data_IF_196595069206
#
_entry.id   IF_196595069206
#
_cell.length_a   1.000
_cell.length_b   1.000
_cell.length_c   1.000
_cell.angle_alpha   90.00
_cell.angle_beta   90.00
_cell.angle_gamma   90.00
#
_symmetry.space_group_name_H-M   'P 1'
#
loop_
_entity.id
_entity.type
_entity.pdbx_description
1 polymer ?
#
# COMPACT_ATOMS: atom_id res chain seq x y z
N UNK A 1 -26.44 9.03 7.83
CA UNK A 1 -25.52 10.22 6.83
C UNK A 1 -24.49 9.77 7.75
N UNK A 2 -23.38 8.99 8.17
CA UNK A 2 -21.89 9.19 8.82
C UNK A 2 -21.49 10.16 7.51
N UNK A 3 -20.32 11.08 7.61
CA UNK A 3 -19.85 11.65 6.62
C UNK A 3 -18.46 11.00 6.87
N UNK A 4 -18.12 10.42 5.40
CA UNK A 4 -17.02 10.13 5.03
C UNK A 4 -15.69 10.66 5.61
N UNK A 5 -15.11 10.72 6.77
CA UNK A 5 -13.86 10.74 7.44
C UNK A 5 -12.94 10.61 6.87
N UNK A 6 -11.77 11.43 6.64
CA UNK A 6 -10.71 11.32 5.86
C UNK A 6 -9.33 10.06 7.16
N UNK A 7 -9.31 9.10 6.26
CA UNK A 7 -8.07 8.65 7.19
C UNK A 7 -6.80 8.96 7.01
N UNK A 8 -6.39 9.82 6.11
CA UNK A 8 -5.21 10.38 6.24
C UNK A 8 -5.24 11.92 5.57
N UNK A 9 -4.90 12.25 6.85
CA UNK A 9 -4.52 13.87 6.20
C UNK A 9 -3.08 14.16 6.33
N UNK A 10 -2.71 15.07 5.55
CA UNK A 10 -1.34 15.75 4.91
C UNK A 10 -1.49 17.43 5.22
N UNK A 11 -0.63 17.87 5.83
CA UNK A 11 -0.97 19.14 5.61
C UNK A 11 0.89 20.04 5.63
N UNK A 12 0.91 20.36 4.48
CA UNK A 12 2.25 20.90 3.77
C UNK A 12 3.71 20.25 4.19
N UNK A 13 3.85 18.55 4.15
CA UNK A 13 4.57 17.81 4.86
C UNK A 13 5.58 17.85 3.72
N UNK A 14 6.67 18.21 4.54
CA UNK A 14 8.20 17.50 3.61
C UNK A 14 8.91 16.67 4.58
N UNK A 15 10.09 16.09 3.59
CA UNK A 15 11.06 15.43 4.03
C UNK A 15 11.97 15.52 3.33
N UNK A 16 13.48 15.68 4.07
CA UNK A 16 14.22 16.46 3.45
C UNK A 16 15.76 15.48 3.38
N UNK A 17 16.26 15.06 2.74
CA UNK A 17 17.43 14.33 3.12
C UNK A 17 18.73 14.68 2.32
N UNK A 18 19.64 15.22 3.49
CA UNK A 18 20.83 16.01 3.61
C UNK A 18 20.93 17.12 2.39
N UNK A 19 19.56 18.01 2.69
CA UNK A 19 19.21 19.59 1.78
C UNK A 19 18.30 19.11 0.46
N UNK A 20 18.53 17.72 0.37
CA UNK A 20 17.82 17.68 -0.88
C UNK A 20 15.87 16.71 -0.27
N UNK A 21 15.26 17.29 -0.72
CA UNK A 21 13.55 17.06 -0.79
C UNK A 21 13.40 16.05 -1.45
N UNK A 22 12.84 14.83 -0.74
CA UNK A 22 11.86 13.50 -1.26
C UNK A 22 10.34 14.07 -1.41
N UNK A 23 9.90 14.69 -0.46
CA UNK A 23 8.68 15.40 -0.12
C UNK A 23 8.79 16.33 -0.04
N UNK A 24 7.89 17.38 -0.96
CA UNK A 24 7.69 19.05 -0.88
C UNK A 24 6.47 19.25 -0.64
N UNK A 25 6.04 20.51 0.23
CA UNK A 25 4.87 20.76 0.45
C UNK A 25 3.87 20.05 0.28
N UNK A 26 3.64 18.50 0.51
CA UNK A 26 2.41 17.67 0.17
C UNK A 26 1.36 18.16 1.40
N UNK A 27 0.44 18.58 0.66
CA UNK A 27 -1.25 18.75 1.46
C UNK A 27 -2.37 17.46 0.75
N UNK A 28 -2.80 16.71 1.22
CA UNK A 28 -3.81 16.09 0.50
C UNK A 28 -4.16 15.38 1.78
N UNK A 29 -5.60 14.85 1.50
CA UNK A 29 -6.44 13.74 2.18
C UNK A 29 -7.06 12.62 1.50
N UNK A 30 -7.06 11.78 2.16
CA UNK A 30 -7.34 10.45 1.55
C UNK A 30 -8.76 10.06 2.41
N UNK A 31 -9.65 9.61 2.13
CA UNK A 31 -11.06 9.40 2.46
C UNK A 31 -10.96 8.19 2.66
N UNK A 32 -11.75 7.36 4.00
CA UNK A 32 -11.91 6.07 4.58
C UNK A 32 -12.68 4.98 3.71
N UNK A 33 -12.38 4.30 3.57
CA UNK A 33 -13.10 2.57 2.53
C UNK A 33 -12.67 3.05 0.76
N UNK A 34 -11.51 3.74 0.31
CA UNK A 34 -11.64 3.99 -0.93
C UNK A 34 -10.09 2.69 -1.27
N UNK A 35 -9.98 2.68 -2.12
CA UNK A 35 -8.61 2.16 -2.66
C UNK A 35 -8.24 3.28 -3.81
N UNK A 36 -6.78 3.94 -3.20
CA UNK A 36 -6.11 4.65 -3.64
C UNK A 36 -4.59 4.42 -4.32
N UNK A 37 -4.57 5.13 -5.65
CA UNK A 37 -2.88 4.60 -6.41
C UNK A 37 -2.32 5.53 -6.36
N UNK A 38 -1.05 5.32 -5.35
CA UNK A 38 0.21 6.82 -5.17
C UNK A 38 0.88 6.26 -6.28
N UNK A 39 0.60 7.37 -7.04
CA UNK A 39 1.11 6.62 -8.69
C UNK A 39 2.64 7.66 -9.11
N UNK A 40 3.30 7.14 -9.94
CA UNK A 40 5.04 8.05 -9.85
C UNK A 40 5.80 7.02 -10.58
N UNK A 41 6.97 7.91 -10.95
CA UNK A 41 7.94 6.70 -11.29
C UNK A 41 8.81 6.66 -9.84
N UNK A 42 9.87 5.62 -10.14
CA UNK A 42 10.97 5.59 -9.02
C UNK A 42 11.53 7.14 -8.99
N UNK A 43 11.93 7.27 -7.36
CA UNK A 43 12.19 8.30 -7.15
C UNK A 43 11.62 9.28 -6.79
N UNK A 44 10.12 9.09 -6.86
CA UNK A 44 9.12 10.19 -7.15
C UNK A 44 9.07 10.91 -5.28
N UNK A 45 9.17 10.02 -4.57
CA UNK A 45 8.46 10.45 -2.92
C UNK A 45 7.59 9.04 -2.21
N UNK A 46 7.31 7.92 -3.52
CA UNK A 46 5.95 7.41 -2.82
C UNK A 46 6.37 6.44 -1.92
N UNK A 47 7.38 5.49 -1.70
CA UNK A 47 8.41 5.17 -0.39
C UNK A 47 8.65 5.93 0.81
N UNK A 48 8.74 6.99 0.32
CA UNK A 48 9.11 7.80 1.84
C UNK A 48 8.15 8.36 2.20
N UNK A 49 6.98 8.54 1.31
CA UNK A 49 5.45 9.06 2.29
C UNK A 49 4.62 8.11 2.30
N UNK A 50 5.00 6.55 2.14
CA UNK A 50 4.50 4.99 3.05
C UNK A 50 5.10 5.33 4.17
N UNK A 51 6.75 5.19 4.02
CA UNK A 51 7.08 5.09 5.59
C UNK A 51 6.67 6.21 6.99
N UNK A 52 6.85 7.12 6.21
CA UNK A 52 6.06 8.10 6.91
C UNK A 52 4.85 7.85 7.74
N UNK A 53 4.04 7.46 6.92
CA UNK A 53 2.55 6.63 7.19
C UNK A 53 2.31 5.68 7.92
N UNK A 54 3.73 5.01 7.96
CA UNK A 54 4.54 3.66 8.79
C UNK A 54 4.75 4.06 10.20
N UNK A 55 4.98 5.33 10.33
CA UNK A 55 5.93 5.59 11.37
C UNK A 55 7.60 5.35 11.16
N UNK A 56 8.13 4.93 10.15
CA UNK A 56 9.17 4.34 10.14
C UNK A 56 10.12 5.79 9.36
N UNK A 57 9.53 6.99 9.45
CA UNK A 57 10.39 8.15 9.27
C UNK A 57 9.64 9.37 9.71
N UNK A 58 10.37 9.91 10.49
CA UNK A 58 9.96 11.67 10.80
C UNK A 58 9.74 12.59 9.61
N UNK A 59 8.69 13.17 9.53
CA UNK A 59 8.64 14.57 8.53
C UNK A 59 9.76 15.46 9.00
N UNK A 60 9.96 16.01 7.89
CA UNK A 60 11.36 17.45 8.25
C UNK A 60 10.35 18.35 8.72
N UNK A 61 9.12 18.43 8.24
CA UNK A 61 8.21 19.54 8.93
C UNK A 61 6.91 19.20 8.11
N UNK A 62 5.73 20.04 8.75
CA UNK A 62 4.25 19.59 8.32
C UNK A 62 3.82 18.94 9.24
N UNK A 63 2.44 18.71 8.72
CA UNK A 63 1.91 17.53 9.78
C UNK A 63 1.13 16.22 8.91
N UNK A 64 1.51 15.10 9.66
CA UNK A 64 0.63 14.13 9.28
C UNK A 64 -0.67 13.50 10.46
N UNK A 65 -2.01 12.83 9.91
CA UNK A 65 -2.67 12.18 11.08
C UNK A 65 -3.24 11.07 10.04
N UNK A 66 -3.47 9.80 10.84
CA UNK A 66 -4.09 8.53 10.50
C UNK A 66 -5.42 8.26 11.85
N UNK A 67 -6.17 8.16 11.02
CA UNK A 67 -7.26 8.19 11.69
C UNK A 67 -7.83 9.53 12.92
N UNK A 68 -7.24 10.92 12.68
CA UNK A 68 -7.51 11.67 13.98
C UNK A 68 -6.20 11.70 14.48
N UNK A 69 -4.81 10.86 14.35
CA UNK A 69 -4.05 10.40 15.66
C UNK A 69 -2.79 11.10 14.82
N UNK A 70 -1.53 11.42 15.53
CA UNK A 70 -0.31 11.89 14.59
C UNK A 70 0.36 10.32 14.67
N UNK A 71 1.00 10.35 13.78
CA UNK A 71 1.62 8.42 13.50
C UNK A 71 2.59 8.23 14.98
N UNK A 72 2.04 7.29 15.75
CA UNK A 72 2.16 6.69 16.95
C UNK A 72 2.36 5.15 17.15
N UNK A 73 2.75 4.40 18.17
CA UNK A 73 2.54 3.24 18.78
C UNK A 73 0.61 2.89 18.34
N UNK A 74 0.08 3.42 18.48
CA UNK A 74 -1.03 3.90 18.29
C UNK A 74 -1.91 3.71 16.47
N UNK A 75 -1.35 4.45 16.31
CA UNK A 75 -1.42 4.34 14.63
C UNK A 75 -0.95 2.93 14.05
N UNK A 76 0.31 2.58 14.56
CA UNK A 76 0.81 1.63 13.80
C UNK A 76 -0.15 -0.18 14.29
N UNK A 77 -0.55 0.26 15.31
CA UNK A 77 -1.53 -1.12 15.56
C UNK A 77 -2.26 -0.87 14.34
N UNK A 78 -2.81 0.49 13.61
CA UNK A 78 -4.19 -0.10 12.93
C UNK A 78 -3.41 0.07 11.03
N UNK A 79 -2.29 0.49 11.20
CA UNK A 79 -1.50 -0.16 9.45
C UNK A 79 -1.17 -1.59 9.58
N UNK A 80 -1.40 -1.88 8.48
CA UNK A 80 -0.62 -3.28 7.89
C UNK A 80 -0.09 -2.36 6.71
N UNK A 81 1.16 -3.03 6.47
CA UNK A 81 2.35 -2.35 5.70
C UNK A 81 2.71 -3.55 4.82
N UNK A 82 3.14 -3.25 3.49
CA UNK A 82 3.25 -4.38 2.63
C UNK A 82 4.66 -3.30 2.19
N UNK A 83 5.97 -4.34 3.01
CA UNK A 83 7.39 -3.23 2.04
C UNK A 83 7.46 -3.96 0.67
N UNK A 84 8.31 -2.67 -0.21
CA UNK A 84 8.96 -3.29 -1.64
C UNK A 84 9.71 -4.54 -1.88
N UNK A 85 10.68 -4.42 -0.15
CA UNK A 85 11.43 -5.56 -0.61
C UNK A 85 11.04 -6.18 0.74
N UNK A 86 11.06 -7.62 0.66
CA UNK A 86 11.02 -8.38 1.21
C UNK A 86 12.34 -8.22 2.58
N UNK A 87 11.56 -8.58 4.09
CA UNK A 87 12.46 -9.22 5.16
C UNK A 87 11.79 -10.36 5.74
N UNK A 88 11.21 -10.90 4.97
CA UNK A 88 10.60 -12.41 6.09
C UNK A 88 12.37 -13.32 5.39
N UNK A 89 12.61 -13.38 6.76
CA UNK A 89 13.66 -14.84 6.74
C UNK A 89 13.53 -15.97 6.09
N UNK A 90 14.09 -16.12 4.71
CA UNK A 90 13.73 -17.03 4.06
C UNK A 90 13.91 -18.51 4.42
N UNK A 91 14.57 -18.82 5.88
CA UNK A 91 15.18 -20.14 6.46
C UNK A 91 14.03 -20.43 7.14
N UNK A 92 13.07 -19.70 7.57
CA UNK A 92 11.83 -19.73 8.54
C UNK A 92 10.64 -20.50 7.42
N UNK A 93 9.62 -21.39 8.69
CA UNK A 93 8.59 -21.46 7.85
C UNK A 93 7.50 -20.62 7.57
N UNK A 94 6.33 -20.96 6.24
CA UNK A 94 5.07 -20.03 6.73
C UNK A 94 4.67 -19.94 8.24
N UNK A 95 4.15 -20.98 8.50
CA UNK A 95 3.62 -21.08 10.31
C UNK A 95 4.54 -20.90 10.80
N UNK A 96 6.25 -20.68 10.97
CA UNK A 96 6.36 -19.73 11.97
C UNK A 96 5.99 -18.30 11.69
N UNK A 97 5.66 -17.58 10.68
CA UNK A 97 5.39 -16.10 10.71
C UNK A 97 3.58 -15.96 10.92
N UNK A 98 2.99 -17.45 10.13
CA UNK A 98 1.51 -16.91 10.83
C UNK A 98 1.50 -16.89 12.54
N UNK A 99 2.44 -17.50 13.39
CA UNK A 99 2.20 -17.76 14.72
C UNK A 99 3.10 -16.18 15.16
N UNK A 100 4.28 -15.84 14.08
CA UNK A 100 4.29 -14.22 14.06
C UNK A 100 3.74 -13.42 14.64
N UNK A 101 2.94 -13.44 13.23
CA UNK A 101 1.66 -12.32 13.46
C UNK A 101 0.35 -12.14 13.91
N UNK A 102 0.09 -13.56 14.34
CA UNK A 102 -0.17 -13.90 15.67
C UNK A 102 -0.46 -13.46 17.10
N UNK A 103 0.98 -13.60 17.75
CA UNK A 103 1.36 -13.01 18.32
C UNK A 103 1.80 -11.48 18.90
N UNK A 104 2.07 -10.76 17.69
CA UNK A 104 2.60 -9.00 17.47
C UNK A 104 0.97 -8.70 16.87
N UNK A 105 0.13 -8.74 16.15
CA UNK A 105 -1.04 -7.97 15.85
C UNK A 105 -1.99 -8.62 16.59
N UNK A 106 -2.63 -8.13 17.39
CA UNK A 106 -4.39 -8.47 17.87
C UNK A 106 -5.37 -8.64 16.81
N UNK A 107 -5.51 -8.00 15.64
CA UNK A 107 -6.17 -7.78 14.69
C UNK A 107 -5.85 -8.71 13.92
N UNK A 108 -4.90 -9.64 13.71
CA UNK A 108 -4.35 -11.03 12.89
C UNK A 108 -5.99 -12.01 12.37
N UNK A 109 -6.17 -12.12 11.62
CA UNK A 109 -7.31 -12.92 11.21
C UNK A 109 -6.67 -14.65 10.89
N UNK A 110 -6.09 -15.22 12.17
CA UNK A 110 -5.74 -16.18 11.64
C UNK A 110 -6.48 -17.48 10.72
N UNK A 111 -7.59 -17.82 11.00
CA UNK A 111 -8.10 -18.76 10.26
C UNK A 111 -8.36 -18.22 8.68
N UNK A 112 -8.43 -16.70 8.08
CA UNK A 112 -8.63 -15.99 7.46
C UNK A 112 -6.91 -16.40 6.58
N UNK A 113 -5.62 -16.11 7.09
CA UNK A 113 -4.71 -16.56 6.81
C UNK A 113 -4.49 -18.12 6.08
N UNK A 114 -5.02 -19.26 7.23
CA UNK A 114 -4.96 -20.51 6.42
C UNK A 114 -6.04 -21.10 5.31
N UNK A 115 -6.78 -20.43 5.72
CA UNK A 115 -7.88 -20.78 3.87
C UNK A 115 -6.81 -20.09 2.77
N UNK A 116 -6.29 -18.69 3.21
CA UNK A 116 -5.65 -18.40 1.47
C UNK A 116 -4.63 -19.20 1.28
N UNK A 117 -4.13 -19.65 2.18
CA UNK A 117 -2.80 -20.52 1.89
C UNK A 117 -3.33 -22.01 1.59
N UNK A 118 -4.43 -22.78 1.99
CA UNK A 118 -5.19 -23.49 1.36
C UNK A 118 -5.62 -23.51 0.46
N UNK A 119 -6.13 -22.58 -0.15
CA UNK A 119 -6.28 -22.51 -1.41
C UNK A 119 -5.45 -22.40 -3.08
N UNK A 120 -4.32 -21.86 -2.06
CA UNK A 120 -3.10 -21.94 -3.33
C UNK A 120 -2.30 -23.30 -2.67
N UNK A 121 -2.79 -24.18 -1.94
CA UNK A 121 -2.41 -25.27 -1.93
C UNK A 121 -0.84 -25.03 -1.18
N UNK A 122 -0.32 -23.82 -0.32
CA UNK A 122 0.38 -24.01 0.44
C UNK A 122 0.48 -24.30 1.58
N UNK A 123 1.38 -25.43 2.41
CA UNK A 123 1.19 -26.20 3.42
C UNK A 123 2.37 -25.68 4.43
N UNK A 124 1.49 -24.73 5.84
CA UNK A 124 2.65 -24.35 6.67
C UNK A 124 3.83 -24.27 7.01
N UNK A 125 4.19 -26.06 6.86
CA UNK A 125 5.66 -25.95 7.40
C UNK A 125 6.70 -26.15 6.23
N UNK A 126 6.19 -25.66 5.17
CA UNK A 126 7.23 -25.00 3.80
C UNK A 126 7.87 -24.25 4.24
N UNK A 127 9.53 -24.21 4.11
CA UNK A 127 9.96 -22.93 4.38
C UNK A 127 10.16 -21.84 3.17
N UNK A 128 9.79 -20.60 3.31
CA UNK A 128 9.95 -19.70 2.70
C UNK A 128 11.03 -20.05 1.23
N UNK A 129 12.21 -20.49 1.89
CA UNK A 129 13.39 -20.59 0.68
C UNK A 129 12.85 -21.61 0.05
N UNK A 130 11.70 -22.77 -0.46
CA UNK A 130 11.34 -23.66 -1.31
C UNK A 130 10.35 -23.00 -1.57
N UNK A 131 10.01 -21.95 -1.73
CA UNK A 131 8.80 -21.33 -2.33
C UNK A 131 8.96 -20.55 -3.97
N UNK A 132 8.67 -20.78 -4.75
CA UNK A 132 8.52 -19.67 -6.01
C UNK A 132 8.67 -18.43 -5.88
N UNK A 133 9.22 -17.43 -6.59
CA UNK A 133 9.08 -16.10 -5.94
C UNK A 133 8.08 -15.41 -5.96
N UNK A 134 6.86 -15.97 -6.91
CA UNK A 134 5.99 -15.26 -6.80
C UNK A 134 4.98 -15.90 -5.17
N UNK A 135 5.27 -17.13 -5.27
CA UNK A 135 4.70 -17.68 -3.95
C UNK A 135 5.07 -17.21 -3.10
N UNK A 136 6.20 -16.84 -2.41
CA UNK A 136 6.47 -15.69 -1.45
C UNK A 136 6.26 -14.19 -1.35
N UNK A 137 5.83 -14.03 -2.76
CA UNK A 137 5.14 -12.59 -2.62
C UNK A 137 3.53 -12.56 -2.13
N UNK A 138 2.67 -14.09 -2.59
CA UNK A 138 1.36 -14.33 -2.70
C UNK A 138 1.47 -14.28 -0.76
N UNK A 139 2.37 -15.10 -0.22
CA UNK A 139 2.67 -15.55 1.12
C UNK A 139 2.46 -14.19 1.78
N UNK A 140 3.67 -13.22 1.88
CA UNK A 140 3.63 -11.98 2.11
C UNK A 140 2.70 -11.45 2.42
N UNK A 141 1.85 -11.02 1.28
CA UNK A 141 0.18 -10.38 1.03
C UNK A 141 -0.45 -10.87 2.21
N UNK A 142 -0.55 -12.48 1.78
CA UNK A 142 -1.50 -12.85 2.91
C UNK A 142 -1.39 -12.39 4.34
N UNK A 143 -0.06 -12.62 5.09
CA UNK A 143 0.23 -12.23 6.05
C UNK A 143 -0.42 -10.64 6.32
N UNK A 144 0.16 -9.92 5.86
CA UNK A 144 -0.24 -8.48 5.28
C UNK A 144 -2.36 -8.25 5.04
N UNK A 145 -2.83 -8.67 4.48
CA UNK A 145 -4.32 -8.61 4.06
C UNK A 145 -5.02 -9.34 5.61
N UNK A 146 -4.08 -10.56 6.05
CA UNK A 146 -5.27 -11.40 7.00
C UNK A 146 -5.11 -10.10 8.33
N UNK A 147 -4.31 -8.87 8.10
CA UNK A 147 -4.57 -8.28 9.55
C UNK A 147 -6.17 -7.27 9.20
N UNK A 148 -6.88 -7.36 10.31
CA UNK A 148 -8.21 -6.19 9.87
C UNK A 148 -7.79 -4.80 10.17
N UNK A 149 -6.82 -4.19 9.57
CA UNK A 149 -6.27 -3.04 9.65
C UNK A 149 -7.42 -1.98 9.48
N UNK A 150 -7.22 -0.72 9.94
CA UNK A 150 -7.81 0.49 9.37
C UNK A 150 -7.12 1.08 7.67
N UNK A 151 -6.14 1.00 7.46
CA UNK A 151 -5.22 1.76 6.57
C UNK A 151 -4.19 0.54 6.01
N UNK A 152 -4.22 -0.12 4.64
CA UNK A 152 -3.30 -0.85 3.97
C UNK A 152 -2.50 -0.25 3.13
N UNK A 153 -1.11 -0.15 3.35
CA UNK A 153 0.22 0.96 2.68
C UNK A 153 0.32 -0.65 1.93
N UNK A 154 0.62 -0.71 0.65
CA UNK A 154 1.59 -1.12 -0.13
C UNK A 154 2.43 -0.74 -1.11
N UNK A 155 3.12 -1.24 -1.20
CA UNK A 155 4.63 -0.49 -1.75
C UNK A 155 4.99 -1.48 -2.55
N UNK A 156 4.78 -1.13 -4.17
CA UNK A 156 4.71 -2.04 -5.67
C UNK A 156 4.30 -3.00 -4.73
N UNK A 157 3.43 -3.93 -4.84
CA UNK A 157 2.68 -5.04 -4.73
C UNK A 157 2.78 -5.94 -5.63
N UNK A 158 3.01 -5.78 -6.93
CA UNK A 158 2.91 -6.10 -8.31
C UNK A 158 4.03 -6.25 -9.15
N UNK A 159 5.02 -5.37 -8.37
CA UNK A 159 6.80 -4.93 -9.23
C UNK A 159 7.42 -6.20 -8.76
N UNK A 160 8.00 -6.99 -10.35
CA UNK A 160 8.65 -8.04 -10.39
C UNK A 160 8.12 -9.11 -10.34
N UNK A 161 6.63 -9.14 -10.39
CA UNK A 161 5.74 -10.15 -10.24
C UNK A 161 5.66 -10.98 -11.55
N UNK A 162 5.48 -12.16 -11.69
CA UNK A 162 4.75 -12.64 -12.97
C UNK A 162 3.20 -12.55 -13.46
N UNK A 163 2.49 -12.29 -14.43
CA UNK A 163 1.31 -11.68 -14.64
C UNK A 163 0.07 -12.24 -14.10
N UNK A 164 0.05 -14.04 -13.94
CA UNK A 164 -0.46 -15.21 -13.13
C UNK A 164 -0.70 -14.66 -11.67
N UNK A 165 0.34 -14.31 -11.21
CA UNK A 165 0.48 -13.74 -9.36
C UNK A 165 0.27 -12.58 -9.26
N UNK A 166 0.25 -11.90 -10.12
CA UNK A 166 -0.42 -10.23 -10.28
C UNK A 166 -1.99 -10.31 -10.18
N UNK A 167 -2.50 -10.97 -11.23
CA UNK A 167 -3.78 -11.30 -10.88
C UNK A 167 -4.41 -11.89 -9.23
N UNK A 168 -3.91 -13.00 -8.81
CA UNK A 168 -3.92 -13.40 -7.59
C UNK A 168 -3.81 -12.15 -6.26
N UNK A 169 -2.34 -11.40 -6.75
CA UNK A 169 -2.57 -10.66 -5.73
C UNK A 169 -3.36 -9.00 -5.67
N UNK A 170 -4.06 -8.70 -6.86
CA UNK A 170 -5.00 -8.27 -6.86
C UNK A 170 -6.16 -8.07 -6.86
N UNK A 171 -6.73 -9.40 -6.69
CA UNK A 171 -7.95 -9.99 -6.16
C UNK A 171 -8.17 -10.15 -4.99
N UNK A 172 -6.80 -10.61 -4.61
CA UNK A 172 -6.50 -10.57 -2.70
C UNK A 172 -6.77 -9.31 -2.12
N UNK A 173 -5.97 -8.16 -2.34
CA UNK A 173 -6.19 -6.85 -2.03
C UNK A 173 -8.01 -6.26 -2.36
N UNK A 174 -8.50 -6.59 -3.66
CA UNK A 174 -9.77 -5.96 -3.31
C UNK A 174 -10.74 -6.75 -2.38
N UNK A 175 -10.67 -8.21 -2.35
CA UNK A 175 -11.53 -9.18 -1.68
C UNK A 175 -11.42 -9.22 0.07
N UNK A 176 -10.13 -8.47 0.42
CA UNK A 176 -9.26 -9.01 2.20
C UNK A 176 -9.27 -7.85 2.73
N UNK A 177 -9.07 -6.47 2.18
CA UNK A 177 -9.25 -5.22 2.80
C UNK A 177 -10.30 -5.23 3.98
N UNK A 178 -10.47 -5.06 5.35
CA UNK A 178 -11.71 -5.21 6.11
C UNK A 178 -12.77 -4.02 5.85
N UNK A 179 -13.71 -3.81 6.04
CA UNK A 179 -15.03 -3.54 5.79
C UNK A 179 -14.83 -1.71 6.31
N UNK A 180 -14.94 -0.96 5.53
CA UNK A 180 -14.24 0.95 6.18
C UNK A 180 -12.63 0.79 5.88
N UNK A 181 -11.86 0.08 5.66
CA UNK A 181 -10.34 0.10 5.55
C UNK A 181 -9.97 1.14 3.78
N UNK A 182 -9.15 1.46 4.12
CA UNK A 182 -8.93 1.89 3.13
C UNK A 182 -7.34 1.35 2.57
N UNK A 183 -7.11 1.65 1.30
CA UNK A 183 -5.79 0.63 0.63
C UNK A 183 -5.04 1.70 0.06
N UNK A 184 -3.74 2.30 0.41
CA UNK A 184 -2.94 2.91 -0.36
C UNK A 184 -1.88 2.02 -1.29
N UNK A 185 -1.96 2.42 -2.65
CA UNK A 185 -1.36 0.59 -3.58
C UNK A 185 -0.50 2.11 -4.08
N UNK A 186 1.15 2.07 -3.88
CA UNK A 186 2.10 2.53 -4.46
C UNK A 186 2.76 2.14 -5.08
N UNK A 187 2.68 2.38 -7.39
CA UNK A 187 3.48 1.97 -8.12
C UNK A 187 3.71 2.63 -9.36
N UNK A 188 4.38 1.99 -9.71
CA UNK A 188 4.81 2.96 -11.67
C UNK A 188 4.19 2.23 -12.66
N UNK A 189 3.42 0.90 -12.18
CA UNK A 189 2.88 -0.01 -12.99
C UNK A 189 1.16 -0.02 -13.06
N UNK A 190 1.07 1.53 -13.77
CA UNK A 190 -0.60 2.24 -13.60
C UNK A 190 -1.66 1.00 -14.46
N UNK A 191 -1.21 1.03 -15.41
CA UNK A 191 -2.01 -0.33 -16.23
C UNK A 191 -2.56 -1.51 -15.87
N UNK A 192 -1.18 -2.02 -14.66
CA UNK A 192 -2.20 -3.24 -14.30
C UNK A 192 -2.74 -3.12 -13.42
N UNK A 193 -2.91 -1.76 -12.65
CA UNK A 193 -3.72 -1.69 -11.30
C UNK A 193 -5.13 -0.58 -11.59
N UNK A 194 -5.18 0.15 -12.63
CA UNK A 194 -5.94 1.02 -12.82
C UNK A 194 -7.44 0.78 -12.64
N UNK A 195 -7.74 -0.40 -13.15
CA UNK A 195 -8.85 -0.97 -12.74
C UNK A 195 -9.66 -1.24 -11.33
N UNK A 196 -9.08 -1.38 -10.52
CA UNK A 196 -9.07 -1.23 -8.96
C UNK A 196 -9.26 -0.52 -8.62
N UNK A 197 -8.82 1.28 -9.01
CA UNK A 197 -8.32 2.51 -7.97
C UNK A 197 -9.63 3.01 -7.97
N UNK A 198 -9.94 3.49 -7.10
CA UNK A 198 -11.42 4.61 -7.00
C UNK A 198 -10.95 5.82 -7.04
N UNK A 199 -9.56 6.49 -6.44
CA UNK A 199 -8.71 7.27 -6.62
C UNK A 199 -7.45 7.05 -6.60
N UNK A 200 -6.71 8.05 -7.07
CA UNK A 200 -5.28 8.72 -7.50
C UNK A 200 -4.99 9.62 -7.14
N UNK A 201 -3.35 9.51 -7.23
CA UNK A 201 -2.40 10.84 -6.43
C UNK A 201 -1.06 10.55 -7.47
N UNK A 202 -0.92 11.83 -8.34
CA UNK A 202 0.12 11.77 -8.87
C UNK A 202 1.04 12.75 -8.49
N UNK A 203 2.11 11.80 -8.07
CA UNK A 203 3.78 12.53 -7.38
C UNK A 203 4.88 12.15 -8.45
N UNK A 204 4.97 13.44 -8.64
CA UNK A 204 6.83 14.33 -9.07
C UNK A 204 7.19 14.88 -8.36
N UNK A 205 8.42 14.50 -8.32
CA UNK A 205 9.69 15.66 -7.77
C UNK A 205 9.01 15.33 -6.18
N UNK A 206 8.32 14.51 -5.79
CA UNK A 206 8.07 14.78 -4.45
C UNK A 206 6.83 15.82 -4.19
N UNK A 207 6.21 16.00 -5.22
CA UNK A 207 5.38 16.89 -5.14
C UNK A 207 4.03 16.41 -5.81
N UNK A 208 2.41 16.65 -5.49
CA UNK A 208 1.54 16.54 -5.97
C UNK A 208 1.29 16.94 -7.56
N UNK A 209 1.01 15.86 -8.29
CA UNK A 209 0.87 17.00 -9.53
C UNK A 209 -0.61 16.83 -10.05
N UNK A 210 -1.14 16.11 -9.44
CA UNK A 210 -3.04 15.54 -10.20
C UNK A 210 -3.22 14.54 -8.60
N UNK A 211 -4.64 14.94 -8.41
CA UNK A 211 -5.58 14.28 -7.08
C UNK A 211 -6.89 14.18 -7.38
N UNK A 212 -7.40 13.03 -7.24
CA UNK A 212 -9.01 13.09 -7.42
C UNK A 212 -9.53 11.48 -7.89
N UNK A 213 -10.82 11.22 -7.95
CA UNK A 213 -11.51 10.02 -8.06
C UNK A 213 -11.01 9.72 -9.82
N UNK A 214 -10.79 8.83 -9.53
CA UNK A 214 -10.35 8.23 -10.98
C UNK A 214 -11.67 7.92 -12.24
N UNK A 215 -12.77 8.05 -11.83
CA UNK A 215 -13.60 7.99 -12.85
C UNK A 215 -13.70 9.49 -13.44
N UNK A 216 -13.30 10.36 -12.72
CA UNK A 216 -13.87 11.71 -12.82
C UNK A 216 -12.15 12.41 -13.92
N UNK A 217 -11.27 11.88 -13.12
CA UNK A 217 -10.32 12.73 -13.98
C UNK A 217 -9.77 11.76 -15.22
N UNK A 218 -10.46 10.64 -15.54
CA UNK A 218 -10.76 9.95 -16.85
C UNK A 218 -11.79 10.53 -17.69
N UNK A 219 -12.68 10.93 -17.01
CA UNK A 219 -13.58 11.91 -17.93
C UNK A 219 -13.30 12.90 -18.62
N UNK A 220 -12.92 14.06 -16.97
CA UNK A 220 -12.24 15.46 -17.56
C UNK A 220 -10.88 15.16 -18.63
N UNK A 221 -10.23 14.23 -18.14
CA UNK A 221 -9.19 14.04 -19.61
C UNK A 221 -9.19 13.33 -20.68
N UNK A 222 -10.74 12.64 -21.47
CA UNK A 222 -10.61 12.08 -21.96
C UNK A 222 -10.13 11.23 -22.17
N UNK A 223 -8.94 9.88 -21.74
CA UNK A 223 -8.68 9.30 -21.45
C UNK A 223 -7.92 8.58 -20.42
N UNK A 224 -7.46 7.34 -20.14
CA UNK A 224 -7.10 6.59 -19.19
C UNK A 224 -6.45 6.83 -18.14
N UNK A 225 -6.28 6.52 -16.91
CA UNK A 225 -5.25 6.94 -16.02
C UNK A 225 -3.93 6.72 -16.58
N UNK A 226 -3.55 5.40 -17.11
CA UNK A 226 -2.27 5.40 -17.58
C UNK A 226 -1.43 6.27 -18.67
N UNK A 227 -2.73 6.72 -19.64
CA UNK A 227 -2.27 7.13 -20.67
C UNK A 227 -2.38 8.52 -20.36
N UNK A 228 -2.75 8.89 -19.41
CA UNK A 228 -2.44 10.53 -18.25
C UNK A 228 -0.90 10.36 -18.02
N UNK A 229 -0.84 9.26 -17.23
CA UNK A 229 0.40 9.28 -16.32
C UNK A 229 1.42 9.21 -17.30
N UNK A 230 1.48 8.15 -18.49
CA UNK A 230 2.23 8.20 -19.50
C UNK A 230 2.81 9.93 -20.17
N UNK A 231 1.73 10.53 -20.73
CA UNK A 231 2.06 11.78 -21.09
C UNK A 231 2.60 12.93 -19.96
N UNK A 232 2.03 12.69 -18.82
CA UNK A 232 3.07 13.45 -17.69
C UNK A 232 4.10 13.29 -17.58
N UNK A 233 4.72 12.19 -17.49
CA UNK A 233 5.99 11.64 -16.78
C UNK A 233 6.71 11.63 -17.79
N UNK A 234 6.50 11.66 -19.36
CA UNK A 234 7.50 11.01 -20.42
C UNK A 234 8.11 12.06 -21.40
N UNK A 235 8.07 13.62 -20.60
CA UNK A 235 8.42 14.78 -21.21
C UNK A 235 9.74 15.43 -20.76
#
# INVERSE_FOLDING_TARGET
YRPMTDIVTLTNLTKTYNGIPALRDVTMSIPSGKIVGLLGPNGSGKTTLIKILNGLLQPTSGLVTINGFHPSPITKAQVAYLPDITYLDESKTIQYYLDFFQDFYADFRYPLALQLLEDLKLQPDLRLKDLSKGNKEKVQLILVMSREAKLYLLDEPIGGVDPASRDYILKTIINQYSEDASVIISTHLIADIESVLDEVVFLKYGQIELQGDADNIRQAHGKSIDKLFREMFHN
#
